data_IF_302249747134
#
_entry.id   IF_302249747134
#
_cell.length_a   1.000
_cell.length_b   1.000
_cell.length_c   1.000
_cell.angle_alpha   90.00
_cell.angle_beta   90.00
_cell.angle_gamma   90.00
#
_symmetry.space_group_name_H-M   'P 1'
#
loop_
_entity.id
_entity.type
_entity.pdbx_description
1 polymer ?
#
# COMPACT_ATOMS: atom_id res chain seq x y z
N UNK A 1 7.21 -16.12 -2.08
CA UNK A 1 6.18 -15.53 -1.37
C UNK A 1 6.90 -15.35 0.19
N UNK A 2 7.16 -13.50 -0.20
CA UNK A 2 7.58 -12.83 0.75
C UNK A 2 5.99 -12.40 0.95
N UNK A 3 5.35 -12.47 2.12
CA UNK A 3 3.89 -11.70 2.23
C UNK A 3 3.86 -10.35 2.44
N UNK A 4 3.63 -9.26 2.12
CA UNK A 4 3.32 -8.08 2.56
C UNK A 4 1.76 -7.41 2.16
N UNK A 5 1.22 -6.51 2.81
CA UNK A 5 -0.24 -6.58 3.14
C UNK A 5 -0.63 -5.08 3.56
N UNK A 6 -0.99 -4.62 2.67
CA UNK A 6 -2.04 -3.38 2.76
C UNK A 6 -3.31 -3.28 3.11
N UNK A 7 -3.30 -2.06 3.86
CA UNK A 7 -4.52 -2.08 4.57
C UNK A 7 -5.36 -0.52 4.47
N UNK A 8 -6.10 -0.11 4.97
CA UNK A 8 -7.22 1.64 5.11
C UNK A 8 -6.84 1.99 6.86
N UNK A 9 -6.48 3.00 7.00
CA UNK A 9 -6.44 3.71 7.73
C UNK A 9 -7.89 4.62 8.25
N UNK A 10 -8.73 4.18 9.17
CA UNK A 10 -9.99 4.32 8.90
C UNK A 10 -9.74 6.22 9.13
N UNK A 11 -8.88 6.53 10.48
CA UNK A 11 -8.56 8.26 10.73
C UNK A 11 -7.38 8.29 11.13
N UNK A 12 -6.90 8.98 10.11
CA UNK A 12 -5.05 9.06 10.04
C UNK A 12 -5.35 10.29 11.47
N UNK A 13 -3.85 10.03 12.31
CA UNK A 13 -3.44 10.72 13.34
C UNK A 13 -1.74 11.05 13.11
N UNK A 14 -1.88 12.22 13.00
CA UNK A 14 -0.77 12.81 12.11
C UNK A 14 0.40 13.34 13.15
N UNK A 15 0.41 12.78 14.88
CA UNK A 15 1.07 12.57 15.53
C UNK A 15 1.51 11.25 15.90
N UNK A 16 1.25 10.54 15.06
CA UNK A 16 1.31 8.96 15.48
C UNK A 16 2.37 8.24 15.01
N UNK A 17 3.00 7.08 15.61
CA UNK A 17 4.11 6.59 14.95
C UNK A 17 3.30 5.14 14.88
N UNK A 18 3.43 5.21 12.77
CA UNK A 18 2.90 3.78 12.74
C UNK A 18 3.91 2.03 12.66
N UNK A 19 4.95 2.12 13.52
CA UNK A 19 5.66 1.58 13.24
C UNK A 19 5.60 0.60 13.66
N UNK A 20 4.52 -0.21 14.82
CA UNK A 20 4.06 -1.28 14.91
C UNK A 20 3.60 -2.11 13.99
N UNK A 21 3.86 -3.56 13.95
CA UNK A 21 3.23 -4.77 12.65
C UNK A 21 2.05 -5.06 13.55
N UNK A 22 0.67 -4.85 12.90
CA UNK A 22 -0.56 -4.60 13.46
C UNK A 22 -1.58 -4.84 12.55
N UNK A 23 -1.78 -6.27 11.65
CA UNK A 23 -2.03 -5.70 10.19
C UNK A 23 -3.92 -6.28 10.63
N UNK A 24 -4.36 -7.18 11.44
CA UNK A 24 -5.56 -7.34 11.84
C UNK A 24 -6.28 -6.01 11.90
N UNK A 25 -5.66 -5.32 12.95
CA UNK A 25 -6.63 -4.02 12.76
C UNK A 25 -6.79 -3.16 11.51
N UNK A 26 -6.07 -3.40 10.30
CA UNK A 26 -6.49 -2.37 9.18
C UNK A 26 -7.43 -2.95 8.24
N UNK A 27 -7.73 -4.63 8.84
CA UNK A 27 -8.16 -5.54 7.75
C UNK A 27 -7.56 -5.75 6.75
N UNK A 28 -5.89 -6.16 6.59
CA UNK A 28 -5.18 -6.04 5.35
C UNK A 28 -5.20 -7.11 4.25
N UNK A 29 -5.48 -6.75 3.37
CA UNK A 29 -4.69 -7.97 1.93
C UNK A 29 -3.35 -7.88 1.60
N UNK A 30 -2.87 -9.36 1.98
CA UNK A 30 -2.21 -9.65 1.55
C UNK A 30 -1.49 -10.24 0.40
N UNK A 31 -0.61 -9.83 -0.62
CA UNK A 31 0.38 -10.12 -1.56
C UNK A 31 1.66 -10.61 -1.49
N UNK A 32 2.22 -11.09 -2.94
CA UNK A 32 3.65 -11.98 -3.05
C UNK A 32 4.61 -10.84 -3.26
N UNK A 33 5.47 -10.22 -2.49
CA UNK A 33 6.17 -9.32 -3.13
C UNK A 33 7.31 -9.21 -3.75
N UNK A 34 8.03 -10.84 -3.96
CA UNK A 34 8.62 -11.32 -4.54
C UNK A 34 8.07 -11.71 -6.10
N UNK A 35 7.02 -11.58 -6.42
CA UNK A 35 6.23 -11.68 -7.37
C UNK A 35 5.77 -10.33 -8.47
N UNK A 36 5.59 -9.21 -7.24
CA UNK A 36 4.57 -8.18 -7.91
C UNK A 36 5.48 -6.82 -8.05
N UNK A 37 6.34 -6.51 -6.82
CA UNK A 37 7.22 -5.42 -6.42
C UNK A 37 8.32 -5.05 -7.28
N UNK A 38 9.25 -5.81 -7.61
CA UNK A 38 10.37 -5.45 -8.57
C UNK A 38 9.55 -5.26 -9.63
N UNK A 39 8.62 -6.07 -10.80
CA UNK A 39 8.07 -5.05 -11.76
C UNK A 39 7.14 -3.79 -11.65
N UNK A 40 6.71 -3.76 -10.32
CA UNK A 40 6.38 -2.23 -10.04
C UNK A 40 7.25 -1.18 -10.08
N UNK A 41 8.59 -1.74 -9.67
CA UNK A 41 9.54 -0.59 -8.55
C UNK A 41 9.24 0.49 -9.13
N UNK A 42 9.37 0.81 -10.64
CA UNK A 42 10.06 2.43 -11.53
C UNK A 42 8.83 2.79 -11.27
N UNK A 43 7.70 2.16 -11.13
CA UNK A 43 6.62 3.26 -10.71
C UNK A 43 6.20 3.47 -9.83
N UNK A 44 6.54 2.86 -8.61
CA UNK A 44 6.03 2.99 -7.20
C UNK A 44 7.17 3.98 -6.88
N UNK A 45 8.23 4.16 -7.06
CA UNK A 45 9.10 4.99 -7.25
C UNK A 45 8.56 6.42 -7.18
N UNK A 46 7.91 6.87 -8.00
CA UNK A 46 7.01 7.86 -8.44
C UNK A 46 6.18 8.37 -7.84
N UNK A 47 5.19 7.20 -7.06
CA UNK A 47 4.81 7.58 -5.70
C UNK A 47 5.11 7.97 -4.09
N UNK A 48 4.37 9.38 -4.00
CA UNK A 48 4.92 9.65 -2.71
C UNK A 48 4.08 9.18 -1.64
N UNK A 49 4.87 8.75 -0.52
CA UNK A 49 4.59 7.89 0.83
C UNK A 49 5.11 8.60 1.84
N UNK A 50 4.84 7.68 2.75
CA UNK A 50 6.07 8.31 4.54
C UNK A 50 6.03 7.12 5.12
N UNK A 51 7.13 6.83 5.65
CA UNK A 51 7.74 6.20 6.15
C UNK A 51 7.58 5.92 7.78
N UNK A 52 6.93 4.87 8.50
CA UNK A 52 6.18 5.11 9.95
C UNK A 52 5.46 6.19 10.31
N UNK A 53 5.60 7.44 9.90
CA UNK A 53 5.04 8.50 10.54
C UNK A 53 5.14 9.85 9.22
N UNK A 54 3.89 10.28 9.37
CA UNK A 54 3.98 11.60 8.08
C UNK A 54 4.93 12.50 8.25
N UNK A 55 5.51 12.87 9.51
CA UNK A 55 7.22 13.80 9.58
C UNK A 55 8.23 13.41 8.49
N UNK A 56 8.16 11.67 8.12
CA UNK A 56 8.96 10.82 7.06
C UNK A 56 8.56 10.78 5.69
N UNK A 57 8.35 11.81 5.09
CA UNK A 57 8.14 11.69 3.58
C UNK A 57 9.11 10.86 2.99
N UNK A 58 8.66 10.12 2.03
CA UNK A 58 9.34 9.44 1.15
C UNK A 58 8.82 9.03 -0.33
N UNK A 59 9.02 8.29 -1.00
CA UNK A 59 8.35 7.20 -2.43
C UNK A 59 8.56 6.26 -2.27
N UNK A 60 7.95 5.72 -2.94
CA UNK A 60 7.78 3.91 -3.01
C UNK A 60 7.41 3.28 -2.03
N UNK A 61 7.39 1.99 -1.55
CA UNK A 61 6.90 1.34 -0.42
C UNK A 61 8.31 1.17 0.32
N UNK A 62 8.32 1.31 1.60
CA UNK A 62 9.55 0.28 2.64
C UNK A 62 9.61 -0.79 2.74
N UNK A 63 9.58 -2.27 2.07
CA UNK A 63 9.88 -3.53 1.86
C UNK A 63 10.28 -3.86 3.08
N UNK A 64 10.85 -3.28 4.26
CA UNK A 64 11.28 -3.86 5.59
C UNK A 64 10.78 -3.05 6.82
N UNK A 65 9.49 -2.27 6.64
CA UNK A 65 9.08 -1.39 7.66
C UNK A 65 7.80 -1.20 7.37
N UNK A 66 7.00 -0.04 7.33
CA UNK A 66 5.71 0.38 7.54
C UNK A 66 5.51 1.76 6.31
N UNK A 67 5.17 1.92 5.61
CA UNK A 67 4.49 2.44 4.78
C UNK A 67 2.99 3.07 4.69
N UNK A 68 3.28 4.90 4.78
CA UNK A 68 1.61 4.92 5.01
C UNK A 68 1.52 5.67 3.05
N UNK A 69 0.58 5.67 2.58
CA UNK A 69 0.27 5.96 1.29
C UNK A 69 -1.32 6.87 1.44
N UNK A 70 -0.59 7.86 1.09
CA UNK A 70 -1.86 9.77 1.08
C UNK A 70 -2.51 9.49 -0.18
N UNK A 71 -4.05 9.85 0.02
CA UNK A 71 -5.15 9.58 -0.95
C UNK A 71 -4.45 10.11 -1.83
N UNK A 72 -3.58 11.11 -2.20
CA UNK A 72 -3.37 11.70 -3.52
C UNK A 72 -2.39 10.27 -4.23
N UNK A 73 -2.04 9.70 -3.87
CA UNK A 73 -1.04 8.88 -4.79
C UNK A 73 -2.03 7.58 -4.71
N UNK A 74 -3.16 6.96 -4.19
CA UNK A 74 -3.90 6.46 -4.50
C UNK A 74 -4.09 6.07 -6.43
N UNK A 75 -4.46 7.22 -6.84
CA UNK A 75 -4.57 7.20 -8.62
C UNK A 75 -3.18 6.45 -8.96
N UNK A 76 -2.06 6.77 -8.86
CA UNK A 76 -0.72 6.37 -9.29
C UNK A 76 -0.79 4.67 -8.96
N UNK A 77 -1.60 4.52 -7.47
CA UNK A 77 -1.47 2.99 -7.01
C UNK A 77 -2.68 2.12 -7.53
N UNK A 78 -3.53 2.42 -8.20
CA UNK A 78 -4.58 2.16 -9.27
C UNK A 78 -3.84 2.18 -10.44
N UNK A 79 -3.41 2.75 -10.91
CA UNK A 79 -3.04 2.75 -12.30
C UNK A 79 -1.75 1.48 -12.36
N UNK A 80 -0.87 1.57 -11.21
CA UNK A 80 -0.08 0.06 -11.38
C UNK A 80 -0.76 -0.74 -11.18
N UNK A 81 -1.51 -1.40 -10.31
CA UNK A 81 -2.29 -2.71 -9.97
C UNK A 81 -3.12 -2.89 -11.38
N UNK A 82 -3.63 -2.13 -11.30
CA UNK A 82 -4.93 -2.15 -12.38
C UNK A 82 -3.92 -2.41 -14.15
N UNK A 83 -3.44 -2.33 -14.22
CA UNK A 83 -2.30 -2.58 -15.52
C UNK A 83 -1.83 -3.80 -15.81
N UNK A 84 -1.58 -4.36 -14.04
CA UNK A 84 -0.76 -5.82 -14.36
C UNK A 84 -1.57 -6.80 -15.00
N UNK A 85 -0.92 -7.69 -15.88
CA UNK A 85 -1.72 -8.36 -16.65
C UNK A 85 -2.44 -9.49 -15.51
N UNK A 86 -1.79 -9.88 -14.42
CA UNK A 86 -1.71 -11.18 -13.34
C UNK A 86 -3.14 -10.77 -12.85
N UNK A 87 -3.86 -9.28 -13.09
CA UNK A 87 -5.01 -9.18 -11.98
C UNK A 87 -6.13 -9.91 -12.27
N UNK A 88 -6.16 -10.52 -13.65
CA UNK A 88 -7.23 -11.51 -14.27
C UNK A 88 -7.17 -13.01 -14.18
N UNK A 89 -5.85 -13.18 -13.03
CA UNK A 89 -5.88 -14.63 -12.74
C UNK A 89 -5.61 -15.10 -11.25
N UNK A 90 -4.84 -13.70 -10.63
CA UNK A 90 -5.30 -13.43 -8.96
C UNK A 90 -5.75 -12.83 -7.96
N UNK A 91 -6.47 -13.57 -7.43
CA UNK A 91 -7.58 -12.81 -6.75
C UNK A 91 -7.04 -11.69 -5.54
N UNK A 92 -5.79 -11.90 -4.76
CA UNK A 92 -5.14 -11.15 -4.16
C UNK A 92 -5.03 -9.60 -4.96
N UNK A 93 -4.99 -9.81 -5.87
CA UNK A 93 -4.78 -8.47 -6.70
C UNK A 93 -5.90 -7.94 -6.75
N UNK A 94 -7.04 -8.68 -7.29
CA UNK A 94 -8.42 -7.85 -7.54
C UNK A 94 -8.49 -7.40 -6.34
N UNK A 95 -8.33 -8.30 -4.73
CA UNK A 95 -9.04 -7.19 -3.43
C UNK A 95 -7.86 -6.19 -3.11
N UNK A 96 -6.60 -6.35 -3.30
CA UNK A 96 -5.85 -4.74 -3.14
C UNK A 96 -6.46 -3.96 -4.26
N UNK A 97 -6.88 -4.14 -5.38
CA UNK A 97 -7.45 -2.95 -6.40
C UNK A 97 -8.80 -3.03 -5.97
N UNK A 98 -9.58 -3.15 -5.59
CA UNK A 98 -10.72 -3.19 -4.13
C UNK A 98 -10.42 -2.35 -3.51
N UNK A 99 -9.44 -2.56 -2.55
CA UNK A 99 -8.87 -1.58 -1.43
C UNK A 99 -8.40 -0.67 -1.24
N UNK A 100 -7.71 -0.21 -3.06
CA UNK A 100 -7.36 0.93 -3.48
C UNK A 100 -8.02 1.67 -3.68
N UNK A 101 -9.54 1.55 -4.45
CA UNK A 101 -10.78 1.90 -4.47
C UNK A 101 -11.15 2.22 -3.49
N UNK A 102 -11.79 1.76 -2.86
CA UNK A 102 -12.47 2.23 -1.49
C UNK A 102 -11.60 2.87 -0.87
N UNK A 103 -10.15 3.09 -0.42
CA UNK A 103 -9.56 4.26 0.37
C UNK A 103 -9.46 5.38 -0.66
N UNK A 104 -9.94 5.56 -2.17
CA UNK A 104 -9.71 6.57 -2.85
C UNK A 104 -10.78 7.50 -2.80
N UNK A 105 -12.06 6.28 -2.73
CA UNK A 105 -13.36 6.85 -2.61
C UNK A 105 -13.80 7.76 -1.64
N UNK A 106 -13.16 7.33 -0.22
CA UNK A 106 -13.73 7.55 1.05
C UNK A 106 -12.20 8.73 1.49
N UNK A 107 -11.14 8.82 0.58
CA UNK A 107 -10.30 10.06 0.68
C UNK A 107 -9.52 9.34 1.75
N UNK A 108 -9.20 7.84 1.98
CA UNK A 108 -8.61 7.34 3.79
C UNK A 108 -6.78 7.37 2.63
N UNK A 109 -6.32 7.34 4.20
CA UNK A 109 -4.95 6.88 3.74
C UNK A 109 -4.53 5.13 3.72
N UNK A 110 -3.97 4.52 2.76
CA UNK A 110 -3.60 3.21 2.92
C UNK A 110 -2.41 3.04 4.34
N UNK A 111 -1.78 1.78 4.31
CA UNK A 111 -1.08 1.01 5.22
C UNK A 111 -0.24 0.19 4.15
N UNK A 112 0.77 -0.15 4.55
CA UNK A 112 2.14 -1.18 3.58
C UNK A 112 2.57 -1.55 4.97
N UNK A 113 2.17 -3.08 5.23
CA UNK A 113 3.62 -3.78 6.00
C UNK A 113 4.77 -4.31 4.84
N UNK A 114 6.07 -3.98 4.89
CA UNK A 114 6.75 -4.95 4.46
C UNK A 114 7.41 -6.11 5.33
N UNK A 115 8.31 -6.80 5.22
CA UNK A 115 8.72 -8.32 5.81
C UNK A 115 10.02 -7.47 6.19
#
# INVERSE_FOLDING_TARGET
MTPIEFGIIDKIDNDKEYIKYEPEKYNCVTIDDDIYIDDWWEDLSKMRTYFGDLNTPNVSLDRHGVTLIPPESLSIFETIVSNDPRIKQDYSLMELLKLIRKAKQENKYMIHFGV
#
